data_IF_932439352877
#
_entry.id   IF_932439352877
#
_cell.length_a   1.000
_cell.length_b   1.000
_cell.length_c   1.000
_cell.angle_alpha   90.00
_cell.angle_beta   90.00
_cell.angle_gamma   90.00
#
_symmetry.space_group_name_H-M   'P 1'
#
loop_
_entity.id
_entity.type
_entity.pdbx_description
1 polymer ?
#
# COMPACT_ATOMS: atom_id res chain seq x y z
N UNK A 1 -15.94 23.51 -19.85
CA UNK A 1 -15.46 23.11 -20.60
C UNK A 1 -14.15 23.45 -19.08
N UNK A 2 -14.06 21.77 -18.71
CA UNK A 2 -13.29 21.91 -17.02
C UNK A 2 -11.68 21.94 -17.27
N UNK A 3 -10.92 23.23 -16.67
CA UNK A 3 -9.85 23.67 -17.15
C UNK A 3 -8.73 23.18 -16.38
N UNK A 4 -8.69 22.32 -15.40
CA UNK A 4 -7.37 21.56 -14.57
C UNK A 4 -7.82 19.86 -14.62
N UNK A 5 -6.48 19.22 -14.08
CA UNK A 5 -6.54 17.83 -13.27
C UNK A 5 -6.16 18.23 -11.98
N UNK A 6 -6.51 18.04 -11.30
CA UNK A 6 -6.04 17.36 -9.75
C UNK A 6 -6.07 15.91 -8.88
N UNK A 7 -5.71 14.94 -9.41
CA UNK A 7 -5.62 13.60 -8.71
C UNK A 7 -4.30 13.14 -8.20
N UNK A 8 -4.40 12.72 -7.19
CA UNK A 8 -3.90 11.80 -6.42
C UNK A 8 -3.53 10.11 -6.34
N UNK A 9 -2.57 9.57 -7.05
CA UNK A 9 -2.91 7.81 -6.76
C UNK A 9 -1.80 7.71 -5.83
N UNK A 10 -1.99 6.48 -4.92
CA UNK A 10 -0.77 6.38 -3.87
C UNK A 10 -0.95 4.91 -3.87
N UNK A 11 0.39 3.98 -3.84
CA UNK A 11 -0.11 2.50 -3.15
C UNK A 11 0.95 2.68 -1.74
N UNK A 12 0.85 2.25 -1.06
CA UNK A 12 1.48 2.14 -0.01
C UNK A 12 1.43 1.59 1.37
N UNK A 13 1.89 1.62 2.95
CA UNK A 13 1.83 0.88 3.93
C UNK A 13 1.56 2.05 4.50
N UNK A 14 0.54 1.46 5.88
CA UNK A 14 0.22 2.85 6.65
C UNK A 14 1.01 2.78 8.09
N UNK A 15 1.91 3.63 8.42
CA UNK A 15 2.92 3.56 9.12
C UNK A 15 2.06 3.60 10.75
N UNK A 16 1.20 3.82 11.02
CA UNK A 16 0.42 3.71 12.60
C UNK A 16 -1.57 3.28 11.81
N UNK A 17 -1.86 3.44 13.16
CA UNK A 17 -3.67 2.65 12.91
C UNK A 17 -3.91 3.81 12.55
N UNK A 18 -5.05 3.56 11.57
CA UNK A 18 -5.88 4.81 11.62
C UNK A 18 -6.75 5.44 12.39
N UNK A 19 -7.00 7.08 12.11
CA UNK A 19 -7.41 7.86 13.20
C UNK A 19 -8.74 8.32 13.01
N UNK A 20 -9.99 7.59 13.24
CA UNK A 20 -10.78 7.88 13.14
C UNK A 20 -11.38 8.62 14.35
N UNK A 21 -12.35 9.95 13.83
CA UNK A 21 -12.98 10.79 14.82
C UNK A 21 -14.61 11.38 14.01
N UNK A 22 -15.32 11.59 14.95
CA UNK A 22 -16.65 11.91 14.01
C UNK A 22 -16.51 13.89 14.44
N UNK A 23 -17.65 14.76 13.48
CA UNK A 23 -17.16 16.09 14.09
C UNK A 23 -18.25 16.17 14.67
N UNK A 24 -18.15 17.52 15.23
CA UNK A 24 -19.38 18.19 15.67
C UNK A 24 -20.60 18.08 15.75
N UNK A 25 -20.54 18.25 14.01
CA UNK A 25 -20.98 18.16 12.68
C UNK A 25 -22.45 16.64 12.33
N UNK A 26 -21.67 15.91 13.23
CA UNK A 26 -22.02 14.12 13.13
C UNK A 26 -21.38 13.46 11.73
N UNK A 27 -20.28 13.98 10.86
CA UNK A 27 -19.65 13.66 10.19
C UNK A 27 -18.45 12.79 10.21
N UNK A 28 -18.57 11.48 9.90
CA UNK A 28 -17.17 10.79 9.98
C UNK A 28 -15.80 11.24 9.45
N UNK A 29 -14.54 11.18 10.15
CA UNK A 29 -13.80 11.89 9.39
C UNK A 29 -12.64 10.58 9.89
N UNK A 30 -11.88 9.87 9.12
CA UNK A 30 -10.68 9.10 9.04
C UNK A 30 -9.42 9.40 8.85
N UNK A 31 -8.23 9.71 9.55
CA UNK A 31 -6.98 10.33 8.68
C UNK A 31 -5.76 9.16 8.71
N UNK A 32 -5.31 8.82 7.52
CA UNK A 32 -4.15 7.75 7.71
C UNK A 32 -2.71 8.68 7.73
N UNK A 33 -1.85 7.70 7.61
CA UNK A 33 -0.26 8.36 8.02
C UNK A 33 0.00 7.21 7.07
N UNK A 34 0.15 7.40 5.39
CA UNK A 34 0.86 6.13 4.25
C UNK A 34 2.09 6.84 4.09
N UNK A 35 2.82 5.37 4.30
CA UNK A 35 4.30 5.47 3.94
C UNK A 35 4.33 4.99 2.46
N UNK A 36 5.47 6.11 1.68
CA UNK A 36 5.65 5.61 0.15
C UNK A 36 7.41 5.41 0.23
N UNK A 37 8.07 4.28 -0.48
CA UNK A 37 9.18 4.03 0.12
C UNK A 37 9.75 4.04 -1.99
N UNK A 38 10.89 4.45 -1.91
CA UNK A 38 11.92 4.30 -3.00
C UNK A 38 13.08 4.00 -2.77
N UNK A 39 13.85 3.09 -3.67
CA UNK A 39 14.97 2.85 -3.76
C UNK A 39 15.98 3.25 -4.90
N UNK A 40 17.02 4.46 -4.51
CA UNK A 40 17.76 4.67 -5.11
C UNK A 40 19.33 4.86 -5.21
N UNK A 41 20.16 4.52 -6.07
CA UNK A 41 21.35 4.77 -5.78
C UNK A 41 22.35 6.21 -5.99
N UNK A 42 22.95 6.70 -4.62
CA UNK A 42 23.12 8.08 -4.59
C UNK A 42 24.69 8.20 -5.54
N UNK A 43 24.83 9.41 -5.50
CA UNK A 43 26.40 9.63 -6.16
C UNK A 43 27.52 9.08 -6.23
N UNK A 44 28.25 8.08 -4.82
CA UNK A 44 28.91 7.73 -4.04
C UNK A 44 28.87 5.80 -4.52
N UNK A 45 27.06 5.69 -5.25
CA UNK A 45 26.92 4.14 -5.63
C UNK A 45 26.31 3.47 -4.41
N UNK A 46 26.02 4.25 -3.72
CA UNK A 46 25.52 3.39 -2.54
C UNK A 46 23.98 3.66 -2.54
N UNK A 47 23.22 2.35 -2.35
CA UNK A 47 21.66 2.32 -2.19
C UNK A 47 21.24 2.69 -0.76
N UNK A 48 20.47 3.96 -1.41
CA UNK A 48 19.36 4.72 -0.26
C UNK A 48 17.90 4.22 -0.58
N UNK A 49 17.55 4.59 0.68
CA UNK A 49 15.84 4.89 0.65
C UNK A 49 15.01 5.91 1.45
N UNK A 50 14.33 5.99 0.57
CA UNK A 50 14.01 7.81 0.66
C UNK A 50 12.09 7.18 1.15
N UNK A 51 11.71 7.84 2.26
CA UNK A 51 10.43 7.15 2.50
C UNK A 51 9.73 8.40 2.66
N UNK A 52 8.52 8.81 2.03
CA UNK A 52 7.32 9.75 1.60
C UNK A 52 6.48 9.87 3.00
N UNK A 53 6.10 10.34 3.27
CA UNK A 53 4.81 10.78 3.89
C UNK A 53 3.54 11.26 3.87
N UNK A 54 2.57 10.64 3.83
CA UNK A 54 1.49 10.83 3.18
C UNK A 54 -0.15 11.48 4.16
N UNK A 55 -0.22 11.95 4.53
CA UNK A 55 -1.82 12.22 5.13
C UNK A 55 -2.62 12.16 4.28
N UNK A 56 -3.57 11.19 4.26
CA UNK A 56 -4.62 10.86 3.62
C UNK A 56 -6.12 10.78 4.53
N UNK A 57 -7.09 11.86 4.01
CA UNK A 57 -8.30 12.19 4.94
C UNK A 57 -9.34 11.57 3.81
N UNK A 58 -9.91 10.30 4.30
CA UNK A 58 -11.60 9.74 4.47
C UNK A 58 -12.53 10.07 5.51
N UNK A 59 -13.66 10.56 4.32
CA UNK A 59 -15.01 10.78 5.30
C UNK A 59 -16.27 10.38 4.92
N UNK A 60 -17.24 10.09 5.83
CA UNK A 60 -18.25 9.28 5.83
C UNK A 60 -18.15 8.39 5.95
N UNK A 61 -18.33 7.56 4.87
CA UNK A 61 -18.43 5.56 4.47
C UNK A 61 -16.95 5.56 4.36
N UNK A 62 -16.26 6.24 3.59
CA UNK A 62 -14.79 5.85 3.22
C UNK A 62 -14.28 5.80 4.94
N UNK A 63 -14.54 7.00 5.79
CA UNK A 63 -13.99 7.01 6.70
C UNK A 63 -13.95 5.74 7.51
N UNK A 64 -15.37 5.36 7.63
CA UNK A 64 -15.78 4.23 8.34
C UNK A 64 -15.39 2.67 7.75
N UNK A 65 -15.22 3.00 6.75
CA UNK A 65 -14.29 1.55 6.01
C UNK A 65 -13.23 1.58 6.63
N UNK A 66 -12.59 2.45 6.18
CA UNK A 66 -11.10 2.60 6.44
C UNK A 66 -10.36 2.73 7.74
N UNK A 67 -11.30 3.12 8.90
CA UNK A 67 -11.14 3.29 10.33
C UNK A 67 -11.57 1.68 11.08
N UNK A 68 -12.39 0.70 10.08
CA UNK A 68 -12.99 -0.64 10.55
C UNK A 68 -12.31 -1.47 10.17
N UNK A 69 -11.76 -1.48 8.83
CA UNK A 69 -10.38 -2.80 8.35
C UNK A 69 -9.22 -2.37 8.26
N UNK A 70 -8.56 -1.38 8.16
CA UNK A 70 -7.28 -1.09 8.39
C UNK A 70 -6.54 -0.73 9.64
N UNK A 71 -5.24 -1.37 9.67
CA UNK A 71 -4.27 -1.08 10.84
C UNK A 71 -3.12 -0.58 10.15
N UNK A 72 -2.37 -0.22 11.28
CA UNK A 72 -0.24 -0.51 10.90
C UNK A 72 -0.41 -1.65 10.36
N UNK A 73 0.56 -1.51 9.11
CA UNK A 73 1.17 -2.09 8.20
C UNK A 73 0.29 -2.27 6.92
N UNK A 74 -0.70 -1.89 6.86
CA UNK A 74 -1.92 -2.37 5.90
C UNK A 74 -1.45 -2.26 4.64
N UNK A 75 -1.60 -2.64 3.69
CA UNK A 75 -1.18 -2.01 2.01
C UNK A 75 -2.80 -1.63 1.79
N UNK A 76 -2.35 -0.62 1.30
CA UNK A 76 -3.67 0.27 0.01
C UNK A 76 -2.91 0.66 -0.81
N UNK A 77 -3.79 0.85 -2.12
CA UNK A 77 -4.01 1.85 -2.83
C UNK A 77 -4.95 3.14 -2.80
N UNK A 78 -4.81 4.35 -3.07
CA UNK A 78 -5.34 5.47 -1.95
C UNK A 78 -5.72 5.94 -4.05
N UNK A 79 -7.03 6.12 -4.38
CA UNK A 79 -7.16 7.75 -5.46
C UNK A 79 -8.18 8.64 -4.35
N UNK A 80 -7.53 10.16 -4.97
CA UNK A 80 -7.55 11.21 -4.61
C UNK A 80 -7.48 12.50 -4.96
N UNK A 81 -7.47 13.67 -4.30
CA UNK A 81 -7.24 15.23 -4.93
C UNK A 81 -5.86 16.02 -3.95
N UNK A 82 -5.37 16.53 -3.99
CA UNK A 82 -4.59 17.61 -2.95
C UNK A 82 -5.26 18.70 -2.44
N UNK A 83 -5.60 18.88 -1.33
CA UNK A 83 -6.12 19.86 -0.67
C UNK A 83 -5.55 20.54 0.55
N UNK A 84 -5.15 21.97 0.04
CA UNK A 84 -4.31 22.93 0.87
C UNK A 84 -5.44 23.03 2.19
N UNK A 85 -5.56 23.53 3.09
CA UNK A 85 -6.28 24.44 3.92
C UNK A 85 -4.66 25.22 4.93
N UNK A 86 -5.39 25.97 5.26
CA UNK A 86 -5.03 27.36 6.04
C UNK A 86 -5.76 27.10 7.52
N UNK A 87 -4.62 26.82 8.40
CA UNK A 87 -5.06 27.28 10.05
C UNK A 87 -4.18 28.30 10.88
N UNK A 88 -4.93 29.15 11.77
CA UNK A 88 -4.29 29.96 13.14
C UNK A 88 -3.83 29.17 13.87
N UNK A 89 -2.09 29.02 14.46
CA UNK A 89 -2.04 28.02 15.89
C UNK A 89 -2.20 29.44 16.39
N UNK A 90 -2.26 28.61 17.72
CA UNK A 90 -2.17 29.72 19.12
C UNK A 90 -1.56 31.20 19.44
N UNK A 91 -0.18 30.97 18.40
CA UNK A 91 0.53 32.11 18.32
C UNK A 91 0.12 33.14 17.44
N UNK A 92 -1.11 33.10 16.91
CA UNK A 92 -1.30 33.94 15.96
C UNK A 92 -0.81 33.73 14.46
N UNK A 93 0.01 32.68 14.06
CA UNK A 93 0.99 31.99 12.84
C UNK A 93 0.26 31.28 12.19
N UNK A 94 -0.31 31.71 10.93
CA UNK A 94 -1.31 31.14 9.65
C UNK A 94 -0.28 29.59 8.84
N UNK A 95 -0.41 28.87 9.69
CA UNK A 95 -0.23 27.56 9.19
C UNK A 95 -0.63 26.98 7.99
N UNK A 96 -0.14 25.88 6.88
CA UNK A 96 -0.95 25.54 5.62
C UNK A 96 -0.66 24.18 5.50
N UNK A 97 -1.61 23.21 5.44
CA UNK A 97 -1.46 21.81 5.53
C UNK A 97 -2.07 21.36 4.12
N UNK A 98 -0.79 20.50 3.62
CA UNK A 98 -2.01 19.68 2.01
C UNK A 98 -2.17 18.44 2.37
N UNK A 99 -3.07 17.93 2.20
CA UNK A 99 -3.34 16.93 2.69
C UNK A 99 -3.92 16.23 1.28
N UNK A 100 -3.82 14.53 1.21
CA UNK A 100 -5.19 13.90 0.21
C UNK A 100 -6.43 13.77 0.70
N UNK A 101 -6.97 14.47 -0.53
CA UNK A 101 -8.47 13.81 0.18
C UNK A 101 -9.08 12.80 -0.82
N UNK A 102 -9.24 11.99 0.10
CA UNK A 102 -9.16 10.43 0.01
C UNK A 102 -10.50 10.17 -1.00
N UNK A 103 -10.84 9.58 -2.10
CA UNK A 103 -12.10 9.46 -2.88
C UNK A 103 -11.83 8.42 -3.02
N UNK A 104 -10.95 6.97 -3.45
CA UNK A 104 -11.62 5.83 -3.39
C UNK A 104 -9.89 4.88 -2.45
N UNK A 105 -10.09 4.08 -1.99
CA UNK A 105 -9.59 3.01 -1.07
C UNK A 105 -9.56 1.68 -1.73
N UNK A 106 -8.88 0.93 -1.98
CA UNK A 106 -8.22 -0.16 -2.72
C UNK A 106 -7.33 -0.90 -1.63
N UNK A 107 -8.00 -2.07 -0.62
CA UNK A 107 -7.06 -2.42 0.81
C UNK A 107 -6.79 -3.80 -0.45
N UNK A 108 -5.35 -4.26 -0.27
CA UNK A 108 -4.31 -4.68 -0.98
C UNK A 108 -3.72 -5.69 0.52
N UNK A 109 -4.09 -5.94 1.28
CA UNK A 109 -3.99 -6.81 2.42
C UNK A 109 -4.50 -8.19 1.70
N UNK A 110 -4.01 -9.00 1.73
CA UNK A 110 -4.23 -10.76 1.48
C UNK A 110 -6.02 -11.05 1.99
N UNK A 111 -7.08 -11.01 1.89
CA UNK A 111 -8.33 -11.22 2.31
C UNK A 111 -8.34 -13.23 2.96
N UNK A 112 -7.17 -13.35 3.54
CA UNK A 112 -6.83 -14.73 4.02
C UNK A 112 -5.11 -14.98 4.50
N UNK A 113 -4.82 -13.74 5.30
CA UNK A 113 -3.71 -14.38 6.65
C UNK A 113 -4.20 -14.71 7.71
N UNK A 114 -5.07 -15.69 7.74
CA UNK A 114 -5.32 -16.69 9.20
C UNK A 114 -3.98 -17.50 9.23
N UNK A 115 -3.34 -16.60 9.75
CA UNK A 115 -1.81 -17.65 10.82
C UNK A 115 -2.47 -18.87 11.09
N UNK A 116 -3.09 -19.79 10.47
CA UNK A 116 -3.81 -21.19 10.89
C UNK A 116 -1.81 -21.33 11.61
N UNK A 117 -1.98 -21.09 13.24
CA UNK A 117 -1.18 -22.69 13.79
C UNK A 117 -1.46 -23.53 13.62
N UNK A 118 -1.55 -24.21 12.68
CA UNK A 118 -1.26 -25.75 12.70
C UNK A 118 -0.14 -26.56 12.90
N UNK A 119 -0.50 -27.39 13.68
CA UNK A 119 0.56 -28.46 14.91
C UNK A 119 1.27 -29.00 13.79
N UNK A 120 2.98 -28.83 14.64
CA UNK A 120 4.08 -29.79 14.23
C UNK A 120 3.97 -31.52 13.49
N UNK A 121 3.89 -32.08 12.64
CA UNK A 121 3.99 -33.11 12.71
C UNK A 121 5.31 -33.30 11.96
N UNK A 122 6.04 -33.94 13.00
CA UNK A 122 7.51 -34.87 12.42
C UNK A 122 7.11 -36.36 11.97
N UNK A 123 7.90 -37.01 11.24
CA UNK A 123 8.25 -37.62 10.64
C UNK A 123 6.90 -38.24 9.52
N UNK A 124 7.46 -38.98 8.80
CA UNK A 124 8.64 -39.92 8.38
C UNK A 124 8.81 -40.07 6.52
N UNK A 125 9.60 -40.89 6.30
CA UNK A 125 10.22 -41.50 5.12
C UNK A 125 10.17 -40.94 3.70
N UNK A 126 11.42 -40.91 3.00
CA UNK A 126 11.15 -40.64 1.64
C UNK A 126 10.56 -42.19 0.91
N UNK A 127 10.30 -42.14 -0.02
CA UNK A 127 10.31 -43.29 -1.05
C UNK A 127 11.27 -43.05 -2.26
N UNK A 128 12.24 -44.00 -2.63
CA UNK A 128 13.58 -44.20 -3.52
C UNK A 128 12.78 -43.72 -5.21
N UNK A 129 13.16 -43.31 -5.30
CA UNK A 129 13.15 -43.05 -7.00
C UNK A 129 14.08 -43.92 -8.04
N UNK A 130 12.86 -44.28 -8.42
CA UNK A 130 13.75 -46.15 -9.31
C UNK A 130 14.18 -45.17 -10.73
N UNK A 131 15.69 -45.63 -10.90
CA UNK A 131 16.28 -45.70 -12.08
C UNK A 131 15.30 -45.25 -13.77
N UNK A 132 15.59 -44.58 -14.53
CA UNK A 132 15.70 -44.31 -16.01
C UNK A 132 16.84 -43.57 -16.44
N UNK A 133 17.43 -44.44 -17.52
CA UNK A 133 18.60 -44.04 -18.13
C UNK A 133 18.57 -44.46 -19.30
N UNK A 134 17.87 -43.19 -20.29
CA UNK A 134 18.91 -42.90 -22.14
C UNK A 134 18.32 -41.83 -22.12
N UNK A 135 19.68 -41.12 -23.05
CA UNK A 135 19.90 -40.69 -24.14
C UNK A 135 19.13 -39.50 -24.76
N UNK A 136 19.94 -38.64 -25.02
CA UNK A 136 19.93 -38.57 -26.43
C UNK A 136 19.15 -37.41 -26.97
N UNK A 137 18.88 -36.26 -27.10
CA UNK A 137 18.24 -35.44 -28.45
C UNK A 137 18.95 -34.19 -28.35
N UNK A 138 20.31 -33.60 -28.85
CA UNK A 138 20.65 -32.31 -29.59
C UNK A 138 19.77 -32.23 -30.11
N UNK A 139 19.93 -30.22 -30.22
CA UNK A 139 19.02 -29.67 -31.72
C UNK A 139 17.61 -29.73 -31.77
N UNK A 140 17.12 -28.57 -31.41
CA UNK A 140 15.80 -27.73 -31.97
C UNK A 140 15.55 -26.50 -31.56
N UNK A 141 16.23 -25.82 -31.23
CA UNK A 141 15.77 -24.53 -30.54
C UNK A 141 16.32 -23.43 -31.14
N UNK A 142 15.06 -23.16 -33.21
CA UNK A 142 15.26 -22.54 -33.69
C UNK A 142 14.08 -22.03 -34.51
N UNK A 143 12.90 -21.82 -34.46
CA UNK A 143 12.24 -21.32 -35.35
C UNK A 143 10.63 -20.88 -34.42
N UNK A 144 10.29 -19.87 -34.86
CA UNK A 144 8.63 -19.07 -35.08
C UNK A 144 8.33 -18.46 -33.44
N UNK A 145 9.33 -17.46 -33.68
CA UNK A 145 7.72 -16.11 -32.56
C UNK A 145 7.49 -15.42 -34.11
N UNK A 146 6.19 -15.25 -34.61
CA UNK A 146 5.79 -14.24 -35.37
C UNK A 146 5.03 -13.31 -34.39
N UNK A 147 5.42 -12.36 -34.63
CA UNK A 147 5.03 -10.23 -34.18
C UNK A 147 3.80 -10.29 -34.46
#
# INVERSE_FOLDING_TARGET
MARSLNRVTLLGNLGRDPELRSTPQGSQVCTLNLATTEKYKDKSGNWQENTDWHRIVFWDKSAEIAGKYLKKGSKIMVEGKLKTRSYEDQSGTTKYITEVLGRELFMLDSAGGSGNSGPSHAGESSPNYDSFDDKDTSDDFDDDVPF
#
